data_IF_245258068195
#
_entry.id   IF_245258068195
#
_cell.length_a   1.000
_cell.length_b   1.000
_cell.length_c   1.000
_cell.angle_alpha   90.00
_cell.angle_beta   90.00
_cell.angle_gamma   90.00
#
_symmetry.space_group_name_H-M   'P 1'
#
loop_
_entity.id
_entity.type
_entity.pdbx_description
1 polymer ?
#
# COMPACT_ATOMS: atom_id res chain seq x y z
N UNK A 1 5.15 -15.78 -34.90
CA UNK A 1 5.85 -15.57 -33.85
C UNK A 1 5.66 -16.03 -32.64
N UNK A 2 6.76 -16.10 -32.02
CA UNK A 2 6.90 -17.08 -30.69
C UNK A 2 5.69 -16.11 -30.13
N UNK A 3 4.91 -17.01 -29.32
CA UNK A 3 3.87 -16.43 -28.46
C UNK A 3 4.27 -16.21 -27.01
N UNK A 4 4.58 -14.68 -26.88
CA UNK A 4 5.12 -13.58 -25.66
C UNK A 4 4.21 -14.51 -24.73
N UNK A 5 5.11 -14.84 -22.90
CA UNK A 5 4.17 -15.06 -22.10
C UNK A 5 4.45 -13.97 -21.04
N UNK A 6 3.93 -13.19 -20.89
CA UNK A 6 3.67 -11.99 -19.54
C UNK A 6 3.86 -12.20 -18.81
N UNK A 7 4.74 -12.34 -17.58
CA UNK A 7 4.80 -12.44 -16.21
C UNK A 7 5.44 -11.20 -14.98
N UNK A 8 5.58 -10.41 -16.09
CA UNK A 8 5.76 -9.34 -15.27
C UNK A 8 4.34 -8.49 -14.57
N UNK A 9 4.71 -7.17 -13.78
CA UNK A 9 3.29 -7.21 -13.10
C UNK A 9 2.26 -7.07 -12.38
N UNK A 10 2.25 -8.30 -12.09
CA UNK A 10 1.33 -9.37 -10.57
C UNK A 10 0.01 -9.29 -11.28
N UNK A 11 0.12 -9.67 -12.78
CA UNK A 11 -1.66 -9.54 -13.30
C UNK A 11 -1.85 -10.99 -12.89
N UNK A 12 -3.48 -10.85 -12.75
CA UNK A 12 -3.94 -12.08 -12.11
C UNK A 12 -4.46 -12.31 -13.84
N UNK A 13 -4.12 -13.93 -13.91
CA UNK A 13 -4.18 -14.36 -15.17
C UNK A 13 -5.18 -15.46 -15.30
N UNK A 14 -6.52 -15.51 -13.84
CA UNK A 14 -7.56 -16.08 -13.90
C UNK A 14 -8.79 -14.87 -14.37
N UNK A 15 -8.35 -13.65 -14.72
CA UNK A 15 -8.50 -12.64 -15.12
C UNK A 15 -10.33 -12.16 -13.99
N UNK A 16 -11.02 -11.30 -14.71
CA UNK A 16 -12.03 -10.86 -13.69
C UNK A 16 -12.93 -11.83 -13.59
N UNK A 17 -13.63 -12.02 -12.18
CA UNK A 17 -14.60 -12.48 -11.82
C UNK A 17 -16.26 -11.96 -12.19
N UNK A 18 -17.33 -13.38 -12.59
CA UNK A 18 -17.91 -13.56 -13.67
C UNK A 18 -19.14 -12.25 -12.97
N UNK A 19 -18.80 -12.16 -11.75
CA UNK A 19 -20.07 -10.87 -11.08
C UNK A 19 -19.35 -9.80 -10.85
N UNK A 20 -18.07 -9.36 -11.07
CA UNK A 20 -17.50 -8.47 -11.17
C UNK A 20 -18.00 -7.70 -12.58
N UNK A 21 -17.77 -8.38 -13.85
CA UNK A 21 -17.88 -8.05 -14.70
C UNK A 21 -19.04 -8.00 -15.03
N UNK A 22 -20.17 -8.54 -14.62
CA UNK A 22 -21.55 -8.06 -15.01
C UNK A 22 -22.01 -7.18 -14.45
N UNK A 23 -21.39 -6.77 -13.29
CA UNK A 23 -21.47 -5.56 -12.18
C UNK A 23 -21.28 -4.58 -12.93
N UNK A 24 -19.96 -4.07 -13.66
CA UNK A 24 -19.30 -3.18 -14.34
C UNK A 24 -20.75 -2.92 -15.26
N UNK A 25 -20.77 -3.88 -16.21
CA UNK A 25 -21.51 -3.75 -17.80
C UNK A 25 -23.00 -3.22 -17.30
N UNK A 26 -23.32 -3.71 -15.98
CA UNK A 26 -24.52 -2.89 -15.99
C UNK A 26 -24.39 -1.53 -15.62
N UNK A 27 -23.26 -0.93 -14.60
CA UNK A 27 -22.71 0.25 -14.40
C UNK A 27 -22.81 1.09 -15.79
N UNK A 28 -22.34 0.66 -16.83
CA UNK A 28 -21.89 1.41 -17.75
C UNK A 28 -23.54 2.06 -18.43
N UNK A 29 -24.35 1.26 -17.93
CA UNK A 29 -26.03 2.22 -18.64
C UNK A 29 -26.09 3.65 -18.20
N UNK A 30 -25.30 3.65 -16.85
CA UNK A 30 -25.17 4.84 -16.38
C UNK A 30 -24.17 5.85 -16.61
N UNK A 31 -23.29 5.34 -17.43
CA UNK A 31 -21.53 6.18 -17.47
C UNK A 31 -21.71 7.72 -17.99
N UNK A 32 -23.09 8.01 -18.72
CA UNK A 32 -23.04 9.23 -18.79
C UNK A 32 -23.48 10.47 -17.36
N UNK A 33 -23.46 10.15 -16.75
CA UNK A 33 -23.69 10.06 -15.22
C UNK A 33 -21.86 10.70 -14.15
N UNK A 34 -22.11 11.99 -13.90
CA UNK A 34 -20.80 11.80 -13.15
C UNK A 34 -20.84 10.74 -11.39
N UNK A 35 -19.67 10.04 -11.19
CA UNK A 35 -19.75 8.85 -10.23
C UNK A 35 -20.08 9.80 -9.26
N UNK A 36 -20.18 8.90 -8.02
CA UNK A 36 -20.22 9.34 -6.25
C UNK A 36 -19.18 10.00 -6.52
N UNK A 37 -18.65 11.07 -5.96
CA UNK A 37 -17.66 11.84 -5.38
C UNK A 37 -17.43 11.40 -3.96
N UNK A 38 -18.40 10.70 -3.20
CA UNK A 38 -17.85 10.17 -2.19
C UNK A 38 -17.59 8.94 -2.23
N UNK A 39 -17.68 8.26 -2.96
CA UNK A 39 -17.54 6.71 -3.67
C UNK A 39 -18.21 5.60 -2.31
N UNK A 40 -18.89 6.48 -2.03
CA UNK A 40 -20.07 5.70 -1.07
C UNK A 40 -20.20 4.23 -0.77
N UNK A 41 -20.83 4.06 -1.29
CA UNK A 41 -21.30 2.17 -1.97
C UNK A 41 -20.01 1.63 -2.00
N UNK A 42 -18.98 2.04 -2.52
CA UNK A 42 -17.29 1.40 -2.17
C UNK A 42 -16.53 1.57 -0.87
N UNK A 43 -17.05 2.26 -0.62
CA UNK A 43 -16.19 3.15 1.22
C UNK A 43 -17.52 1.57 2.04
N UNK A 44 -18.56 1.67 2.01
CA UNK A 44 -19.51 0.70 2.52
C UNK A 44 -19.22 -0.89 2.68
N UNK A 45 -18.65 -1.24 1.36
CA UNK A 45 -18.80 -2.71 1.21
C UNK A 45 -17.10 -3.16 1.31
N UNK A 46 -15.94 -1.96 1.40
CA UNK A 46 -14.84 -1.95 2.26
C UNK A 46 -14.70 -1.98 3.70
N UNK A 47 -15.76 -1.40 4.17
CA UNK A 47 -15.67 -1.26 5.26
C UNK A 47 -16.54 -1.94 6.43
N UNK A 48 -16.70 -2.91 5.63
CA UNK A 48 -17.24 -4.63 6.02
C UNK A 48 -16.91 -5.39 6.03
N UNK A 49 -15.82 -5.45 4.84
CA UNK A 49 -14.65 -6.16 4.37
C UNK A 49 -13.89 -6.08 5.43
N UNK A 50 -13.39 -4.70 5.53
CA UNK A 50 -12.24 -4.55 6.86
C UNK A 50 -12.32 -4.60 8.39
N UNK A 51 -13.43 -4.90 8.37
CA UNK A 51 -14.22 -4.55 10.02
C UNK A 51 -14.11 -3.30 10.51
N UNK A 52 -13.83 -2.10 10.10
CA UNK A 52 -14.02 -0.68 10.09
C UNK A 52 -15.21 -0.06 10.23
N UNK A 53 -15.21 0.95 10.40
CA UNK A 53 -16.10 2.52 10.23
C UNK A 53 -15.99 2.96 8.72
N UNK A 54 -17.29 2.82 7.97
CA UNK A 54 -16.93 3.85 6.51
C UNK A 54 -16.02 5.02 6.37
N UNK A 55 -16.54 5.56 7.97
CA UNK A 55 -15.72 7.11 8.00
C UNK A 55 -13.78 6.59 8.45
N UNK A 56 -13.54 5.41 8.07
CA UNK A 56 -12.09 4.98 8.34
C UNK A 56 -11.62 4.51 6.77
N UNK A 57 -12.08 4.94 5.99
CA UNK A 57 -12.26 4.01 3.92
C UNK A 57 -12.18 5.01 3.42
N UNK A 58 -11.28 5.67 2.91
CA UNK A 58 -10.03 6.03 1.36
C UNK A 58 -10.51 5.15 0.33
N UNK A 59 -11.24 5.73 -0.43
CA UNK A 59 -11.19 5.06 -1.75
C UNK A 59 -10.29 5.30 -2.99
N UNK A 60 -9.10 4.96 -3.84
CA UNK A 60 -8.36 5.43 -5.05
C UNK A 60 -8.57 4.75 -6.09
N UNK A 61 -7.53 5.18 -7.11
CA UNK A 61 -7.19 4.18 -8.36
C UNK A 61 -5.93 3.26 -8.13
N UNK A 62 -6.48 2.23 -6.96
CA UNK A 62 -5.64 1.12 -6.58
C UNK A 62 -4.70 2.07 -5.31
N UNK A 63 -3.78 0.81 -4.85
CA UNK A 63 -2.53 1.45 -3.78
C UNK A 63 -1.65 2.39 -4.29
N UNK A 64 -1.15 2.50 -5.02
CA UNK A 64 -0.24 3.42 -6.02
C UNK A 64 -0.96 4.82 -5.45
N UNK A 65 -2.03 5.49 -5.95
CA UNK A 65 -2.79 6.49 -5.77
C UNK A 65 -2.70 6.75 -4.04
N UNK A 66 -3.81 6.01 -3.85
CA UNK A 66 -3.74 5.91 -2.02
C UNK A 66 -1.67 6.02 -1.16
N UNK A 67 -1.13 5.49 -1.98
CA UNK A 67 0.48 5.64 -1.15
C UNK A 67 0.88 7.31 -1.24
N UNK A 68 0.25 7.74 -2.34
CA UNK A 68 1.13 9.07 -2.86
C UNK A 68 0.30 9.91 -2.26
N UNK A 69 -0.89 9.82 -2.18
CA UNK A 69 -2.08 11.00 -0.93
C UNK A 69 -1.66 10.56 0.20
N UNK A 70 -1.03 9.95 0.84
CA UNK A 70 -1.16 9.84 1.66
C UNK A 70 0.56 10.35 2.61
N UNK A 71 1.33 10.35 1.36
CA UNK A 71 2.55 10.83 1.59
C UNK A 71 2.18 12.55 1.56
N UNK A 72 1.58 12.74 0.39
CA UNK A 72 1.39 14.21 0.21
C UNK A 72 0.52 15.20 1.38
N UNK A 73 0.06 14.08 2.51
CA UNK A 73 -0.67 14.22 3.68
C UNK A 73 0.39 14.67 4.67
N UNK A 74 0.92 13.45 4.82
CA UNK A 74 2.14 13.51 6.20
C UNK A 74 3.49 13.85 5.96
N UNK A 75 3.73 14.39 4.47
CA UNK A 75 5.58 14.49 4.22
C UNK A 75 5.36 16.50 4.03
N UNK A 76 6.56 16.84 4.47
CA UNK A 76 6.54 18.03 3.80
C UNK A 76 8.21 17.99 3.66
N UNK A 77 8.64 18.86 3.09
CA UNK A 77 9.91 19.14 2.39
C UNK A 77 11.07 19.56 4.00
N UNK A 78 12.31 18.31 3.75
CA UNK A 78 12.84 18.02 5.07
C UNK A 78 12.64 16.37 5.86
N UNK A 79 11.14 16.41 5.79
CA UNK A 79 10.69 15.15 6.62
C UNK A 79 11.59 13.91 5.83
N UNK A 80 11.37 12.87 6.78
CA UNK A 80 12.09 11.74 6.55
C UNK A 80 10.99 10.77 6.03
N UNK A 81 11.06 9.70 4.92
CA UNK A 81 10.42 8.49 4.54
C UNK A 81 10.85 7.44 4.96
N UNK A 82 11.08 6.51 5.54
CA UNK A 82 11.61 5.18 5.69
C UNK A 82 11.14 3.98 5.15
N UNK A 83 11.84 3.22 3.95
CA UNK A 83 11.25 1.71 3.90
C UNK A 83 12.32 0.99 3.44
N UNK A 84 11.90 0.00 3.00
CA UNK A 84 12.69 -1.30 3.17
C UNK A 84 13.49 -1.32 1.32
N UNK A 85 14.61 -1.80 1.57
CA UNK A 85 14.93 -2.75 0.53
C UNK A 85 14.02 -3.53 -0.13
N UNK A 86 14.85 -3.66 -1.75
CA UNK A 86 13.55 -4.81 -2.18
C UNK A 86 12.12 -4.30 -2.20
N UNK A 87 11.34 -3.21 -1.99
CA UNK A 87 10.11 -2.50 -1.74
C UNK A 87 9.46 -2.07 -3.16
N UNK A 88 8.23 -1.57 -2.71
CA UNK A 88 7.31 -1.22 -4.09
C UNK A 88 8.22 0.57 -4.26
N UNK A 89 8.54 0.49 -5.71
CA UNK A 89 9.20 1.65 -5.60
C UNK A 89 8.41 2.84 -5.68
N UNK A 90 7.01 2.93 -5.88
CA UNK A 90 5.99 3.94 -5.10
C UNK A 90 5.96 4.30 -3.68
N UNK A 91 6.86 4.02 -2.97
CA UNK A 91 6.91 4.67 -1.73
C UNK A 91 8.41 5.42 -1.93
N UNK A 92 9.56 5.11 -2.81
CA UNK A 92 10.63 6.83 -2.81
C UNK A 92 10.09 7.86 -3.94
N UNK A 93 9.33 7.23 -4.94
CA UNK A 93 8.90 8.43 -5.69
C UNK A 93 7.94 9.52 -4.99
N UNK A 94 7.03 8.64 -4.03
CA UNK A 94 5.81 9.41 -3.47
C UNK A 94 6.50 10.32 -2.62
N UNK A 95 7.76 10.00 -2.32
CA UNK A 95 8.21 10.86 -0.83
C UNK A 95 9.50 11.59 -1.51
N UNK A 96 10.14 11.23 -2.83
CA UNK A 96 10.80 12.42 -3.47
C UNK A 96 9.76 13.41 -4.16
N UNK A 97 8.24 13.25 -4.86
CA UNK A 97 7.48 14.31 -4.84
C UNK A 97 7.00 14.76 -3.61
N UNK A 98 7.38 14.91 -2.74
CA UNK A 98 7.02 15.73 -1.06
C UNK A 98 8.47 16.16 -1.09
N UNK A 99 9.56 16.29 -1.65
CA UNK A 99 10.55 17.24 -1.30
C UNK A 99 11.44 16.03 0.38
N UNK A 100 10.83 15.46 0.66
CA UNK A 100 11.38 14.40 1.77
C UNK A 100 12.40 13.82 1.48
N UNK A 101 13.26 13.21 2.66
CA UNK A 101 14.39 12.50 2.57
C UNK A 101 14.14 11.27 2.29
N UNK A 102 14.16 10.15 1.22
CA UNK A 102 14.30 8.68 1.25
C UNK A 102 15.44 8.57 2.40
N UNK A 103 14.57 7.06 2.89
CA UNK A 103 15.78 6.45 3.94
C UNK A 103 15.65 4.82 3.51
N UNK A 104 16.36 4.43 3.10
CA UNK A 104 16.40 3.12 2.30
C UNK A 104 17.08 1.95 3.06
N UNK A 105 16.24 0.89 4.08
CA UNK A 105 17.03 0.09 4.90
C UNK A 105 17.08 -0.93 4.28
N UNK A 106 18.19 -1.18 4.48
CA UNK A 106 18.94 -2.96 3.94
C UNK A 106 17.88 -4.38 4.46
N UNK A 107 17.72 -4.96 3.42
CA UNK A 107 17.19 -6.36 3.60
C UNK A 107 17.82 -7.14 4.04
N UNK A 108 16.97 -8.22 5.12
CA UNK A 108 18.08 -9.09 5.48
C UNK A 108 17.54 -10.59 4.90
N UNK A 109 18.25 -10.78 4.45
CA UNK A 109 17.73 -12.51 3.27
C UNK A 109 16.72 -11.74 2.95
N UNK A 110 16.38 -10.84 2.40
CA UNK A 110 15.53 -10.56 1.57
C UNK A 110 14.16 -10.20 2.00
N UNK A 111 14.23 -10.00 3.62
CA UNK A 111 13.15 -9.72 4.08
C UNK A 111 13.46 -8.54 4.76
N UNK A 112 11.92 -8.24 4.93
CA UNK A 112 12.01 -6.38 6.08
C UNK A 112 12.40 -6.62 7.07
N UNK A 113 13.55 -5.46 7.41
CA UNK A 113 14.27 -5.44 8.43
C UNK A 113 13.81 -4.56 9.13
N UNK A 114 12.78 -5.00 10.25
CA UNK A 114 11.88 -4.43 11.51
C UNK A 114 12.61 -3.75 12.16
N UNK A 115 13.71 -4.11 12.74
CA UNK A 115 14.88 -3.36 13.71
C UNK A 115 15.68 -2.51 12.82
N UNK A 116 15.87 -2.83 11.52
CA UNK A 116 16.13 -1.43 11.08
C UNK A 116 15.89 -0.40 10.37
N UNK A 117 14.28 -0.79 10.41
CA UNK A 117 13.52 0.18 10.33
C UNK A 117 13.21 1.31 11.25
N UNK A 118 13.59 0.72 12.63
CA UNK A 118 13.06 1.70 14.04
C UNK A 118 14.44 1.96 13.82
N UNK A 119 15.65 1.69 13.47
CA UNK A 119 16.59 2.20 13.99
C UNK A 119 17.15 2.98 12.93
N UNK A 120 16.59 3.35 11.54
CA UNK A 120 16.56 4.00 10.84
C UNK A 120 15.78 5.25 11.24
N UNK A 121 14.68 5.34 12.23
CA UNK A 121 13.72 6.25 12.09
C UNK A 121 14.57 7.48 13.15
N UNK A 122 14.36 8.42 13.30
CA UNK A 122 14.53 9.63 13.79
C UNK A 122 13.56 10.91 14.19
N UNK A 123 13.93 11.84 14.68
CA UNK A 123 13.05 13.06 15.14
C UNK A 123 12.44 13.38 13.82
N UNK A 124 12.96 13.35 12.55
CA UNK A 124 12.41 13.63 11.64
C UNK A 124 11.41 12.93 10.75
N UNK A 125 11.51 11.52 11.17
CA UNK A 125 10.71 10.45 10.72
C UNK A 125 9.33 10.56 10.88
N UNK A 126 8.47 10.99 9.46
CA UNK A 126 7.15 10.87 9.44
C UNK A 126 6.61 9.63 8.79
N UNK A 127 7.03 9.03 8.28
CA UNK A 127 6.34 8.14 7.44
C UNK A 127 7.87 6.74 7.17
N UNK A 128 6.61 5.68 7.32
CA UNK A 128 7.16 4.37 7.35
C UNK A 128 6.13 3.39 6.54
N UNK A 129 7.14 2.92 5.36
CA UNK A 129 6.14 2.11 4.33
C UNK A 129 6.54 0.91 5.07
N UNK A 130 5.71 0.13 4.56
CA UNK A 130 6.24 -1.69 4.89
C UNK A 130 4.88 -2.51 4.10
N UNK A 131 5.53 -3.23 2.91
CA UNK A 131 4.96 -4.26 2.75
C UNK A 131 4.32 -5.56 2.82
N UNK A 132 3.48 -6.53 3.55
CA UNK A 132 3.00 -7.87 3.87
C UNK A 132 1.94 -8.43 3.39
N UNK A 133 2.41 -9.62 2.44
CA UNK A 133 3.27 -9.88 2.16
C UNK A 133 4.25 -8.64 1.17
N UNK A 134 5.48 -9.04 1.34
CA UNK A 134 6.29 -8.04 0.47
C UNK A 134 6.69 -8.04 -0.58
N UNK A 135 6.01 -6.99 -1.61
CA UNK A 135 6.65 -7.03 -3.23
C UNK A 135 8.06 -6.28 -3.88
N UNK A 136 8.84 -7.05 -4.21
CA UNK A 136 8.37 -8.19 -5.01
C UNK A 136 8.95 -9.60 -4.49
N UNK A 137 9.52 -9.43 -3.23
CA UNK A 137 10.39 -11.09 -2.37
C UNK A 137 9.19 -12.28 -2.52
N UNK A 138 8.09 -11.51 -2.12
CA UNK A 138 6.96 -12.19 -1.62
C UNK A 138 6.69 -12.95 -0.53
N UNK A 139 7.68 -12.59 0.30
CA UNK A 139 8.26 -12.25 1.97
C UNK A 139 7.07 -12.25 2.72
N UNK A 140 6.21 -12.69 3.80
CA UNK A 140 5.40 -12.08 4.58
C UNK A 140 6.34 -11.91 6.13
N UNK A 141 5.36 -11.16 7.06
CA UNK A 141 5.73 -10.48 8.25
C UNK A 141 5.64 -11.48 9.04
N UNK A 142 6.32 -11.98 10.05
CA UNK A 142 5.37 -12.51 11.39
C UNK A 142 4.45 -11.83 11.95
N UNK A 143 3.24 -12.21 12.27
CA UNK A 143 2.38 -11.06 13.17
C UNK A 143 2.83 -9.94 14.57
N UNK A 144 3.71 -11.18 15.23
CA UNK A 144 4.07 -10.77 16.70
C UNK A 144 5.55 -10.00 16.90
N UNK A 145 6.19 -9.85 15.39
CA UNK A 145 7.02 -8.97 15.13
C UNK A 145 6.76 -7.77 14.88
N UNK A 146 5.37 -8.15 13.78
CA UNK A 146 4.78 -6.44 13.32
C UNK A 146 4.38 -6.10 14.56
N UNK A 147 3.56 -5.78 15.64
CA UNK A 147 2.90 -6.03 16.62
C UNK A 147 3.99 -5.19 17.86
N UNK A 148 4.91 -5.98 18.00
CA UNK A 148 6.19 -5.39 18.80
C UNK A 148 7.10 -3.94 18.02
N UNK A 149 7.08 -4.13 17.08
CA UNK A 149 7.57 -3.01 15.57
C UNK A 149 6.35 -1.62 15.85
N UNK A 150 4.90 -1.73 15.95
CA UNK A 150 4.40 -0.88 15.68
C UNK A 150 4.29 -0.22 17.30
N UNK A 151 3.88 -0.75 18.37
CA UNK A 151 4.25 -0.41 19.64
C UNK A 151 5.83 0.42 20.15
N UNK A 152 6.69 0.00 19.21
CA UNK A 152 8.55 0.81 19.31
C UNK A 152 7.96 2.25 18.53
N UNK A 153 7.42 2.30 17.30
CA UNK A 153 7.50 3.40 16.79
C UNK A 153 7.19 4.96 17.39
N UNK A 154 7.49 5.89 16.95
CA UNK A 154 7.20 6.85 18.09
C UNK A 154 6.02 7.59 17.04
N UNK A 155 4.83 8.25 18.09
CA UNK A 155 3.81 8.33 18.02
C UNK A 155 3.70 9.68 16.47
N UNK A 156 4.60 10.37 16.35
CA UNK A 156 4.52 11.09 15.40
C UNK A 156 4.93 10.49 13.85
N UNK A 157 5.09 9.81 13.67
CA UNK A 157 5.48 8.81 12.60
C UNK A 157 4.06 7.90 12.39
N UNK A 158 3.76 8.00 11.04
CA UNK A 158 3.04 7.15 10.29
C UNK A 158 3.34 6.03 9.60
N UNK A 159 2.73 5.01 10.33
CA UNK A 159 3.21 3.80 9.51
C UNK A 159 2.07 3.14 8.52
N UNK A 160 2.31 3.04 7.34
CA UNK A 160 1.49 2.58 5.77
C UNK A 160 2.34 1.05 6.12
N UNK A 161 1.05 0.03 6.20
CA UNK A 161 0.87 -1.22 6.06
C UNK A 161 0.13 -1.14 4.74
N UNK A 162 0.94 -1.77 3.35
CA UNK A 162 0.71 -1.96 2.30
C UNK A 162 -0.06 -3.64 2.22
N UNK A 163 -0.76 -4.22 2.20
CA UNK A 163 -2.07 -5.52 2.30
C UNK A 163 -2.36 -5.83 0.66
N UNK A 164 -1.79 -4.71 -0.19
CA UNK A 164 -2.30 -5.35 -1.83
C UNK A 164 -2.19 -6.69 -1.89
N UNK A 165 -1.29 -7.70 -1.49
CA UNK A 165 -1.25 -9.16 -1.64
C UNK A 165 -1.32 -10.19 -0.58
N UNK A 166 -1.64 -9.58 0.71
CA UNK A 166 -2.36 -10.52 2.00
C UNK A 166 -3.34 -11.47 1.52
N UNK A 167 -4.45 -11.36 0.48
CA UNK A 167 -5.44 -12.89 -0.06
C UNK A 167 -4.65 -13.62 -0.55
N UNK A 168 -3.66 -13.79 -0.53
CA UNK A 168 -2.57 -14.80 -1.14
C UNK A 168 -1.32 -15.08 -0.02
N UNK A 169 -1.25 -15.16 0.93
CA UNK A 169 -0.75 -15.38 2.17
C UNK A 169 -2.53 -16.89 2.94
N UNK A 170 -1.50 -17.84 3.39
CA UNK A 170 -1.73 -19.09 4.18
C UNK A 170 -2.23 -18.60 5.32
#
# INVERSE_FOLDING_TARGET
PARIVKLASNENPLGMSPKAKNAAMQALVNGTRYPDGAAQVVREAAAVFAGVSPDEVIVGNGSDEILGLIARTVLAPGDRCVYSQYSFSVYELSAQECAAQCVEVPAKDFHVDLDGLLAATDVNTRLIYITNPNNPTGLPLEPASLFNFLERVPEKCVVVLDEAYTDFMD
#
